data_IF_793890776800
#
_entry.id   IF_793890776800
#
_cell.length_a   1.000
_cell.length_b   1.000
_cell.length_c   1.000
_cell.angle_alpha   90.00
_cell.angle_beta   90.00
_cell.angle_gamma   90.00
#
_symmetry.space_group_name_H-M   'P 1'
#
loop_
_entity.id
_entity.type
_entity.pdbx_description
1 polymer ?
#
# COMPACT_ATOMS: atom_id res chain seq x y z
N UNK A 1 -0.46 15.47 -11.16
CA UNK A 1 -2.07 15.30 -11.36
C UNK A 1 -2.23 14.89 -12.57
N UNK A 2 -2.29 14.19 -13.63
CA UNK A 2 -2.45 13.56 -14.40
C UNK A 2 -2.49 11.88 -14.27
N UNK A 3 -2.18 11.65 -13.11
CA UNK A 3 -2.83 9.95 -12.79
C UNK A 3 -4.41 9.34 -12.25
N UNK A 4 -4.67 10.44 -11.55
CA UNK A 4 -6.22 10.40 -10.93
C UNK A 4 -7.15 10.93 -11.75
N UNK A 5 -6.69 11.78 -12.85
CA UNK A 5 -7.59 11.92 -13.80
C UNK A 5 -8.08 11.59 -15.19
N UNK A 6 -6.75 10.96 -15.73
CA UNK A 6 -6.13 10.37 -16.85
C UNK A 6 -5.08 9.41 -16.47
N UNK A 7 -5.06 7.88 -16.36
CA UNK A 7 -4.85 6.88 -15.68
C UNK A 7 -3.94 6.60 -17.23
N UNK A 8 -4.38 6.60 -18.42
CA UNK A 8 -4.26 6.48 -19.98
C UNK A 8 -3.28 7.16 -19.68
N UNK A 9 -3.55 8.32 -20.23
CA UNK A 9 -2.25 9.62 -20.57
C UNK A 9 -0.89 9.45 -19.66
N UNK A 10 -1.15 9.21 -18.31
CA UNK A 10 0.25 9.06 -17.93
C UNK A 10 0.56 7.65 -18.05
N UNK A 11 0.06 6.72 -18.18
CA UNK A 11 0.68 5.52 -18.65
C UNK A 11 1.72 5.50 -20.42
N UNK A 12 1.17 6.40 -21.13
CA UNK A 12 1.78 6.79 -22.21
C UNK A 12 2.84 7.58 -21.93
N UNK A 13 3.03 8.75 -20.60
CA UNK A 13 4.62 9.38 -20.61
C UNK A 13 5.04 8.88 -20.18
N UNK A 14 4.93 7.09 -18.63
CA UNK A 14 5.52 6.49 -18.64
C UNK A 14 5.99 5.49 -19.26
N UNK A 15 5.95 5.03 -20.39
CA UNK A 15 6.61 3.89 -21.37
C UNK A 15 7.16 4.60 -21.94
N UNK A 16 7.19 6.06 -22.28
CA UNK A 16 8.12 7.20 -22.85
C UNK A 16 9.60 7.41 -22.47
N UNK A 17 9.35 7.64 -20.99
CA UNK A 17 10.42 7.83 -20.23
C UNK A 17 11.26 6.86 -19.59
N UNK A 18 11.01 5.67 -19.46
CA UNK A 18 11.29 4.72 -19.01
C UNK A 18 12.24 5.06 -17.64
N UNK A 19 12.39 6.01 -16.90
CA UNK A 19 12.95 6.22 -15.52
C UNK A 19 12.36 5.71 -14.25
N UNK A 20 13.35 5.11 -13.74
CA UNK A 20 13.65 3.79 -12.35
C UNK A 20 13.52 5.05 -11.36
N UNK A 21 14.47 6.20 -11.35
CA UNK A 21 14.31 6.99 -10.33
C UNK A 21 12.50 7.37 -9.95
N UNK A 22 12.10 7.84 -10.70
CA UNK A 22 10.98 8.71 -10.86
C UNK A 22 9.82 7.32 -9.93
N UNK A 23 9.58 6.16 -10.75
CA UNK A 23 9.17 5.25 -9.69
C UNK A 23 9.89 4.89 -8.12
N UNK A 24 10.92 4.94 -8.29
CA UNK A 24 11.31 4.66 -6.76
C UNK A 24 10.90 6.07 -5.84
N UNK A 25 10.99 7.45 -6.16
CA UNK A 25 10.58 8.57 -5.82
C UNK A 25 8.94 8.33 -5.52
N UNK A 26 8.45 8.22 -6.46
CA UNK A 26 6.78 7.75 -6.21
C UNK A 26 6.48 6.55 -5.08
N UNK A 27 7.27 5.94 -5.38
CA UNK A 27 7.06 4.73 -3.99
C UNK A 27 7.67 5.63 -2.25
N UNK A 28 8.59 6.26 -2.47
CA UNK A 28 9.09 6.86 -1.58
C UNK A 28 7.58 7.62 -0.66
N UNK A 29 7.30 8.72 -1.93
CA UNK A 29 5.96 9.85 -1.37
C UNK A 29 5.01 9.01 -0.94
N UNK A 30 4.78 7.99 -1.49
CA UNK A 30 3.45 6.81 -1.29
C UNK A 30 3.83 6.53 0.48
N UNK A 31 4.95 5.63 0.22
CA UNK A 31 5.24 5.50 2.24
C UNK A 31 4.91 6.38 2.65
N UNK A 32 5.74 7.88 2.73
CA UNK A 32 5.71 9.09 3.55
C UNK A 32 3.89 9.41 3.84
N UNK A 33 3.34 9.38 2.55
CA UNK A 33 1.90 9.61 2.96
C UNK A 33 1.26 8.52 3.80
N UNK A 34 1.91 6.77 3.44
CA UNK A 34 1.09 5.99 4.57
C UNK A 34 1.79 6.45 5.69
N UNK A 35 3.06 6.56 5.81
CA UNK A 35 3.53 6.89 7.39
C UNK A 35 2.12 8.15 8.19
N UNK A 36 2.18 9.18 7.31
CA UNK A 36 1.35 10.29 7.77
C UNK A 36 0.19 10.19 7.85
N UNK A 37 -0.64 8.88 6.97
CA UNK A 37 -2.21 8.26 7.23
C UNK A 37 -1.89 7.52 8.94
N UNK A 38 -1.10 7.03 9.08
CA UNK A 38 -0.62 6.48 10.22
C UNK A 38 -0.61 7.62 11.68
N UNK A 39 -0.10 8.34 11.32
CA UNK A 39 0.09 9.58 12.48
C UNK A 39 -1.55 9.71 12.69
N UNK A 40 -2.19 10.60 11.69
CA UNK A 40 -3.43 11.02 11.62
C UNK A 40 -4.15 10.32 12.45
N UNK A 41 -4.42 9.03 12.01
CA UNK A 41 -5.21 7.70 12.53
C UNK A 41 -4.62 7.61 13.69
N UNK A 42 -3.75 7.42 13.70
CA UNK A 42 -3.29 7.35 15.76
C UNK A 42 -3.67 7.86 16.41
N UNK A 43 -3.81 9.61 16.12
CA UNK A 43 -4.05 10.04 16.87
C UNK A 43 -6.00 11.20 16.98
N UNK A 44 -6.41 10.69 15.90
CA UNK A 44 -7.60 10.39 15.81
C UNK A 44 -8.30 9.45 17.07
N UNK A 45 -7.44 8.34 17.10
CA UNK A 45 -7.93 7.33 18.14
C UNK A 45 -7.93 7.50 19.86
N UNK A 46 -6.29 8.38 19.95
CA UNK A 46 -6.03 8.92 21.02
C UNK A 46 -6.75 9.98 21.85
N UNK A 47 -7.78 10.53 20.99
CA UNK A 47 -8.79 11.45 21.63
C UNK A 47 -10.29 11.14 21.21
N UNK A 48 -10.19 9.90 20.79
CA UNK A 48 -11.75 9.14 21.28
C UNK A 48 -11.48 8.17 22.57
N UNK A 49 -10.20 7.64 22.97
CA UNK A 49 -9.95 6.86 23.67
C UNK A 49 -9.06 7.43 24.45
N UNK A 50 -8.94 8.32 25.79
CA UNK A 50 -7.71 8.90 26.31
C UNK A 50 -7.14 7.53 27.34
N UNK A 51 -7.43 6.54 27.19
CA UNK A 51 -6.82 5.51 27.80
C UNK A 51 -5.37 4.95 26.91
N UNK A 52 -5.55 5.17 25.69
CA UNK A 52 -4.60 5.01 24.44
C UNK A 52 -3.61 6.05 24.13
N UNK A 53 -3.15 7.11 24.94
CA UNK A 53 -2.51 8.39 25.10
C UNK A 53 -1.20 7.71 25.16
N UNK A 54 -1.06 6.77 25.87
CA UNK A 54 0.24 5.64 26.29
C UNK A 54 0.54 5.10 25.29
N UNK A 55 -0.47 4.98 24.35
CA UNK A 55 0.83 4.16 22.98
C UNK A 55 1.12 5.56 22.20
N UNK A 56 0.67 6.60 21.95
CA UNK A 56 1.40 7.28 21.28
C UNK A 56 2.74 7.58 20.79
N UNK A 57 3.86 6.86 21.76
CA UNK A 57 5.13 6.83 21.41
C UNK A 57 5.20 5.40 20.33
N UNK A 58 4.22 4.64 20.61
CA UNK A 58 3.85 3.64 19.31
C UNK A 58 4.23 3.82 18.34
N UNK A 59 3.02 5.05 18.04
CA UNK A 59 2.28 5.87 16.91
C UNK A 59 3.43 6.53 15.96
N UNK A 60 4.28 6.86 16.59
CA UNK A 60 5.78 7.36 15.67
C UNK A 60 6.49 6.06 15.09
N UNK A 61 6.40 5.28 16.01
CA UNK A 61 7.30 3.37 15.78
C UNK A 61 6.52 2.91 14.51
N UNK A 62 5.02 2.87 14.64
CA UNK A 62 4.58 2.72 14.06
C UNK A 62 4.32 3.18 11.85
N UNK A 63 4.39 4.28 12.68
CA UNK A 63 4.52 5.35 10.80
C UNK A 63 5.85 5.08 10.26
N UNK A 64 7.23 5.06 10.94
CA UNK A 64 8.27 4.71 10.60
C UNK A 64 8.10 3.10 9.84
N UNK A 65 7.78 2.17 11.08
CA UNK A 65 7.39 0.71 10.60
C UNK A 65 6.93 0.69 9.32
N UNK A 66 6.02 1.48 9.01
CA UNK A 66 4.76 1.81 8.17
C UNK A 66 5.47 1.80 6.60
N UNK A 67 6.29 3.09 6.35
CA UNK A 67 7.15 3.86 5.74
C UNK A 67 7.89 2.59 5.23
N UNK A 68 8.80 2.00 6.05
CA UNK A 68 9.83 1.48 5.85
C UNK A 68 9.03 0.56 5.09
N UNK A 69 8.13 -0.29 5.59
CA UNK A 69 7.61 -1.53 4.92
C UNK A 69 6.79 -0.97 3.40
N UNK A 70 6.36 -0.48 3.56
CA UNK A 70 5.86 0.54 1.78
C UNK A 70 6.68 0.41 1.06
N UNK A 71 7.92 0.75 1.71
CA UNK A 71 8.98 1.41 0.75
C UNK A 71 9.82 0.15 0.11
N UNK A 72 10.30 -0.59 1.23
CA UNK A 72 11.02 -2.17 0.94
C UNK A 72 9.71 -2.94 0.46
N UNK A 73 8.67 -2.93 1.25
CA UNK A 73 7.57 -3.74 0.71
C UNK A 73 7.72 -3.39 -1.43
N UNK A 74 7.11 -2.52 -1.53
CA UNK A 74 7.04 -1.92 -2.60
C UNK A 74 8.49 -2.07 -3.49
N UNK A 75 9.57 -2.18 -3.19
CA UNK A 75 10.48 -2.41 -4.35
C UNK A 75 10.80 -3.70 -4.13
N UNK A 76 10.05 -5.06 -2.87
CA UNK A 76 10.17 -6.43 -3.40
C UNK A 76 9.59 -6.94 -3.92
N UNK A 77 8.07 -6.04 -3.81
CA UNK A 77 6.70 -6.43 -5.02
C UNK A 77 6.87 -5.94 -6.46
N UNK A 78 7.58 -5.24 -6.61
CA UNK A 78 7.48 -4.51 -7.64
C UNK A 78 8.75 -5.51 -8.38
N UNK A 79 9.61 -6.24 -7.92
CA UNK A 79 10.57 -7.92 -8.53
C UNK A 79 10.00 -8.39 -8.50
N UNK A 80 8.99 -8.90 -7.36
CA UNK A 80 8.23 -10.23 -7.44
C UNK A 80 7.16 -10.10 -8.96
N UNK A 81 6.57 -8.81 -9.77
CA UNK A 81 5.78 -8.99 -10.27
C UNK A 81 6.69 -9.17 -11.55
N UNK A 82 7.98 -8.43 -11.33
CA UNK A 82 8.78 -8.74 -12.63
C UNK A 82 9.56 -10.05 -13.06
N UNK A 83 9.57 -10.65 -11.50
CA UNK A 83 9.87 -12.53 -11.69
C UNK A 83 8.07 -13.26 -12.64
N UNK A 84 7.19 -13.24 -11.51
CA UNK A 84 5.96 -13.62 -12.01
C UNK A 84 5.88 -13.47 -13.48
N UNK A 85 5.86 -12.20 -14.07
CA UNK A 85 5.80 -11.74 -15.94
C UNK A 85 6.62 -12.24 -16.42
N UNK A 86 8.15 -12.26 -15.99
CA UNK A 86 9.13 -12.99 -16.97
C UNK A 86 8.95 -14.13 -16.76
N UNK A 87 8.54 -15.04 -15.69
CA UNK A 87 8.12 -16.32 -15.94
C UNK A 87 6.62 -16.70 -16.87
N UNK A 88 6.14 -15.74 -17.02
CA UNK A 88 4.92 -15.87 -17.50
C UNK A 88 5.50 -15.63 -19.10
N UNK A 89 6.71 -15.54 -19.52
CA UNK A 89 7.36 -15.59 -20.92
C UNK A 89 6.91 -13.63 -21.57
N UNK A 90 7.03 -12.92 -20.17
CA UNK A 90 6.93 -11.73 -20.73
C UNK A 90 7.81 -11.18 -20.60
N UNK A 91 8.76 -10.01 -21.81
CA UNK A 91 10.03 -9.36 -21.82
C UNK A 91 9.61 -8.19 -20.90
N UNK A 92 10.16 -7.70 -20.05
CA UNK A 92 9.92 -6.78 -18.99
C UNK A 92 11.18 -6.76 -17.96
N UNK A 93 11.52 -5.46 -18.19
CA UNK A 93 12.51 -4.74 -16.75
C UNK A 93 12.16 -4.57 -15.49
N UNK A 94 12.86 -4.40 -14.49
CA UNK A 94 12.53 -3.92 -13.07
C UNK A 94 11.72 -2.89 -13.00
N UNK A 95 11.82 -1.87 -14.09
CA UNK A 95 11.37 -0.51 -14.43
C UNK A 95 9.89 -0.82 -14.16
N UNK A 96 9.63 -1.99 -15.02
CA UNK A 96 8.20 -2.13 -15.15
C UNK A 96 7.23 -2.94 -14.52
N UNK A 97 8.16 -3.73 -13.33
CA UNK A 97 7.42 -4.12 -12.30
C UNK A 97 7.22 -3.12 -11.18
N UNK A 98 8.49 -2.59 -11.39
CA UNK A 98 8.19 -1.45 -10.09
C UNK A 98 7.04 -0.29 -10.25
N UNK A 99 7.00 0.47 -11.41
CA UNK A 99 5.90 1.58 -11.63
C UNK A 99 4.32 0.89 -11.60
N UNK A 100 4.60 -0.60 -12.24
CA UNK A 100 3.51 -1.08 -11.81
C UNK A 100 2.77 -1.70 -10.12
N UNK A 101 3.64 -1.34 -9.15
CA UNK A 101 3.07 -1.33 -7.76
C UNK A 101 3.69 0.44 -7.40
N UNK A 102 4.25 1.05 -7.85
CA UNK A 102 4.71 2.40 -7.20
C UNK A 102 3.32 3.41 -7.26
N UNK A 103 2.59 3.18 -8.62
CA UNK A 103 1.69 4.28 -8.77
C UNK A 103 0.49 3.83 -8.01
N UNK A 104 0.25 2.32 -8.07
CA UNK A 104 -1.36 1.88 -6.89
C UNK A 104 -0.76 2.30 -5.58
N UNK A 105 0.03 2.06 -5.48
CA UNK A 105 0.98 2.37 -4.29
C UNK A 105 0.74 3.79 -3.60
N UNK A 106 0.74 4.84 -4.69
CA UNK A 106 0.46 6.09 -4.25
C UNK A 106 -1.23 6.66 -4.40
N UNK A 107 -1.97 5.65 -5.11
CA UNK A 107 -3.70 5.68 -5.18
C UNK A 107 -3.88 5.58 -3.57
N UNK A 108 -3.49 4.55 -3.43
CA UNK A 108 -3.45 3.52 -1.66
C UNK A 108 -3.24 4.46 -1.25
N UNK A 109 -2.59 5.17 -0.88
CA UNK A 109 -1.89 6.07 0.43
C UNK A 109 -2.57 7.37 0.22
N UNK A 110 -3.04 7.46 -0.66
CA UNK A 110 -3.77 8.78 -0.95
C UNK A 110 -5.44 8.37 -0.58
N UNK A 111 -5.60 7.22 -0.87
CA UNK A 111 -7.14 6.61 0.00
C UNK A 111 -7.06 6.80 1.49
N UNK A 112 -5.77 6.29 2.25
CA UNK A 112 -5.11 6.11 3.30
C UNK A 112 -5.44 7.57 3.94
N UNK A 113 -5.19 8.85 3.92
CA UNK A 113 -5.07 9.87 4.03
C UNK A 113 -6.43 10.54 4.20
N UNK A 114 -7.24 10.34 2.73
CA UNK A 114 -8.44 10.99 2.74
C UNK A 114 -8.85 9.88 3.99
N UNK A 115 -9.61 9.06 4.34
CA UNK A 115 -9.92 7.55 5.31
C UNK A 115 -9.57 8.19 6.72
N UNK A 116 -8.27 8.64 7.16
CA UNK A 116 -7.92 9.28 7.92
C UNK A 116 -8.50 10.61 8.25
N UNK A 117 -8.44 11.67 7.44
CA UNK A 117 -9.19 12.85 8.49
C UNK A 117 -10.42 12.55 8.30
N UNK A 118 -11.16 11.51 7.26
CA UNK A 118 -12.47 11.38 7.64
C UNK A 118 -13.06 10.66 8.90
N UNK A 119 -12.11 9.72 9.38
CA UNK A 119 -12.56 9.24 10.05
C UNK A 119 -11.94 10.35 11.61
N UNK A 120 -12.18 11.56 11.69
CA UNK A 120 -12.91 12.77 12.23
C UNK A 120 -14.08 12.76 12.46
N UNK A 121 -14.78 13.12 11.61
CA UNK A 121 -16.33 12.95 12.30
C UNK A 121 -16.98 11.55 12.84
N UNK A 122 -16.85 12.13 14.21
CA UNK A 122 -17.72 10.95 14.95
C UNK A 122 -18.90 10.04 13.84
N UNK A 123 -19.37 8.54 14.28
CA UNK A 123 -20.44 8.45 14.35
C UNK A 123 -20.32 7.60 12.73
N UNK A 124 -20.13 8.54 11.40
CA UNK A 124 -20.29 8.44 9.97
C UNK A 124 -18.48 8.54 9.33
N UNK A 125 -17.62 8.83 10.00
CA UNK A 125 -16.37 8.58 9.62
C UNK A 125 -15.88 7.49 9.04
N UNK A 126 -16.35 6.71 10.12
CA UNK A 126 -15.77 5.03 9.56
C UNK A 126 -16.06 4.41 8.66
N UNK A 127 -17.40 4.85 8.56
CA UNK A 127 -18.60 4.34 6.93
C UNK A 127 -17.89 4.86 5.96
N UNK A 128 -17.69 6.10 6.12
CA UNK A 128 -17.27 7.30 4.56
C UNK A 128 -16.03 6.30 4.69
N UNK A 129 -14.70 6.60 5.33
CA UNK A 129 -13.91 6.34 5.47
C UNK A 129 -13.57 4.71 4.47
N UNK A 130 -14.10 4.01 4.71
CA UNK A 130 -14.15 2.48 4.25
C UNK A 130 -14.47 2.38 2.71
N UNK A 131 -16.42 3.36 2.61
CA UNK A 131 -16.67 3.73 1.12
C UNK A 131 -15.40 4.36 -0.06
N UNK A 132 -14.27 5.04 0.63
CA UNK A 132 -13.94 6.13 0.13
C UNK A 132 -12.26 5.19 -0.21
N UNK A 133 -11.88 4.07 0.93
CA UNK A 133 -11.03 3.07 0.76
C UNK A 133 -11.68 2.01 -0.50
N UNK A 134 -12.45 1.81 -0.45
CA UNK A 134 -13.27 0.79 -1.06
C UNK A 134 -13.13 0.99 -2.81
N UNK A 135 -13.25 2.50 -3.48
CA UNK A 135 -13.40 3.24 -4.29
C UNK A 135 -11.93 3.13 -4.92
N UNK A 136 -11.02 3.66 -4.09
CA UNK A 136 -9.88 4.09 -4.58
C UNK A 136 -8.86 2.97 -4.46
N UNK A 137 -9.22 2.09 -3.43
CA UNK A 137 -8.91 0.37 -4.02
C UNK A 137 -9.28 -0.46 -5.38
N UNK A 138 -10.40 -0.30 -5.71
CA UNK A 138 -10.63 -0.45 -6.61
C UNK A 138 -9.79 -0.18 -7.63
N UNK A 139 -9.65 1.24 -8.04
CA UNK A 139 -9.16 2.18 -8.80
C UNK A 139 -7.66 2.05 -8.85
N UNK A 140 -7.03 1.58 -8.00
CA UNK A 140 -5.80 1.04 -7.79
C UNK A 140 -5.61 -0.38 -8.08
N UNK A 141 -6.40 -1.06 -7.91
CA UNK A 141 -6.17 -2.33 -8.42
C UNK A 141 -6.36 -2.41 -9.92
N UNK A 142 -7.00 -1.86 -10.61
CA UNK A 142 -7.51 -1.58 -11.82
C UNK A 142 -6.22 -1.04 -12.88
N UNK A 143 -5.43 0.04 -12.33
CA UNK A 143 -4.51 0.67 -12.24
C UNK A 143 -3.19 -0.44 -12.52
N UNK A 144 -3.11 -0.99 -11.14
CA UNK A 144 -1.90 -2.35 -11.23
C UNK A 144 -2.06 -3.04 -12.73
N UNK A 145 -3.26 -3.70 -13.00
CA UNK A 145 -3.72 -4.82 -13.66
C UNK A 145 -3.34 -4.12 -15.27
N UNK A 146 -3.60 -2.64 -15.44
CA UNK A 146 -3.40 -1.97 -16.42
C UNK A 146 -2.40 -1.42 -17.04
N UNK A 147 -1.26 -1.29 -15.57
CA UNK A 147 -0.22 -1.32 -15.95
C UNK A 147 0.23 -2.18 -15.95
N UNK A 148 0.53 -3.53 -15.73
CA UNK A 148 0.74 -4.87 -16.00
C UNK A 148 1.08 -4.93 -17.69
N UNK A 149 -0.34 -4.98 -18.11
CA UNK A 149 -0.79 -5.20 -19.49
C UNK A 149 0.13 -4.05 -20.37
N UNK A 150 -0.31 -3.39 -20.25
CA UNK A 150 0.53 -2.10 -21.01
C UNK A 150 1.97 -1.96 -20.91
N UNK A 151 2.37 -1.78 -20.06
CA UNK A 151 3.69 -1.96 -19.62
C UNK A 151 4.96 -3.21 -20.07
N UNK A 152 4.08 -4.73 -19.53
CA UNK A 152 5.19 -5.75 -20.22
C UNK A 152 4.67 -6.27 -21.53
N UNK A 153 3.63 -5.63 -22.08
CA UNK A 153 3.11 -5.46 -23.39
C UNK A 153 2.49 -7.10 -23.86
N UNK A 154 1.44 -7.19 -23.11
CA UNK A 154 1.35 -8.79 -22.59
C UNK A 154 -0.22 -8.94 -23.02
N UNK A 155 -0.57 -10.03 -23.31
CA UNK A 155 -2.78 -9.84 -23.57
C UNK A 155 -3.12 -10.13 -21.81
N UNK A 156 -4.24 -9.61 -22.10
CA UNK A 156 -5.44 -9.30 -20.82
C UNK A 156 -5.22 -10.56 -19.86
N UNK A 157 -5.62 -12.19 -20.31
CA UNK A 157 -5.30 -13.10 -19.44
C UNK A 157 -4.06 -13.33 -19.08
N UNK A 158 -3.03 -12.91 -19.50
CA UNK A 158 -1.26 -13.20 -18.87
C UNK A 158 -1.33 -12.08 -18.05
N UNK A 159 -1.83 -10.88 -17.49
CA UNK A 159 -1.80 -9.70 -17.34
C UNK A 159 -2.40 -10.14 -15.68
N UNK A 160 -3.58 -10.88 -15.74
CA UNK A 160 -4.73 -10.91 -15.12
C UNK A 160 -4.25 -12.06 -14.49
N UNK A 161 -3.82 -13.47 -15.23
CA UNK A 161 -3.14 -14.68 -14.11
C UNK A 161 -1.91 -13.74 -13.46
N UNK A 162 -0.59 -13.21 -13.58
CA UNK A 162 0.01 -12.61 -13.17
C UNK A 162 -0.27 -11.68 -11.69
N UNK A 163 -1.72 -10.84 -12.22
CA UNK A 163 -1.91 -9.77 -10.88
C UNK A 163 -2.01 -11.28 -10.13
N UNK A 164 -3.45 -12.12 -10.24
CA UNK A 164 -4.08 -13.31 -9.18
C UNK A 164 -2.84 -14.12 -8.23
N UNK A 165 -1.77 -14.27 -9.51
CA UNK A 165 0.02 -14.93 -8.71
C UNK A 165 0.62 -14.00 -7.50
N UNK A 166 0.72 -12.84 -8.04
CA UNK A 166 1.50 -11.77 -7.12
C UNK A 166 0.26 -11.73 -5.91
N UNK A 167 -0.84 -11.39 -6.16
CA UNK A 167 -1.92 -11.07 -5.05
C UNK A 167 -2.09 -12.22 -3.95
N UNK A 168 -2.35 -13.42 -4.30
CA UNK A 168 -2.79 -14.57 -3.67
C UNK A 168 -1.36 -15.23 -2.84
N UNK A 169 -0.09 -15.05 -3.40
CA UNK A 169 1.23 -15.02 -2.63
C UNK A 169 1.09 -14.12 -1.49
N UNK A 170 0.92 -12.84 -1.78
CA UNK A 170 1.01 -11.65 -0.87
C UNK A 170 -0.16 -12.23 0.37
N UNK A 171 -1.49 -12.38 -0.08
CA UNK A 171 -2.53 -13.04 0.56
C UNK A 171 -1.72 -14.09 1.62
N UNK A 172 -1.00 -15.03 0.73
CA UNK A 172 -1.03 -15.96 1.84
C UNK A 172 -0.07 -15.60 2.44
N UNK A 173 0.98 -15.02 2.15
CA UNK A 173 2.58 -14.53 2.95
C UNK A 173 1.81 -13.89 4.53
N UNK A 174 0.51 -13.00 4.22
CA UNK A 174 0.27 -12.22 4.99
C UNK A 174 -0.58 -13.15 5.85
N UNK A 175 -1.56 -13.92 5.80
CA UNK A 175 -2.26 -14.70 6.35
C UNK A 175 -1.01 -15.97 7.35
N UNK A 176 -0.12 -16.29 6.56
CA UNK A 176 1.25 -17.19 7.90
C UNK A 176 1.31 -15.90 8.59
N UNK A 177 1.91 -14.66 8.51
CA UNK A 177 2.92 -14.04 9.25
C UNK A 177 2.05 -13.00 10.18
N UNK A 178 0.83 -12.85 9.85
CA UNK A 178 0.06 -11.78 10.83
C UNK A 178 -0.11 -12.47 12.05
N UNK A 179 -0.49 -14.25 12.20
CA UNK A 179 -0.55 -14.52 13.88
C UNK A 179 0.52 -14.35 14.41
N UNK A 180 1.69 -14.65 13.55
CA UNK A 180 3.21 -14.67 14.46
C UNK A 180 3.61 -13.30 14.83
N UNK A 181 3.73 -12.77 13.89
CA UNK A 181 3.95 -11.09 14.48
C UNK A 181 2.77 -10.69 15.51
N UNK A 182 1.35 -10.70 15.41
CA UNK A 182 0.51 -10.51 16.60
C UNK A 182 1.14 -11.74 18.18
N UNK A 183 1.27 -12.67 17.90
CA UNK A 183 2.10 -13.36 19.07
C UNK A 183 3.41 -12.79 19.27
N UNK A 184 4.22 -12.74 18.63
CA UNK A 184 4.93 -11.97 18.90
C UNK A 184 5.38 -10.56 19.36
N UNK A 185 4.53 -9.91 19.17
CA UNK A 185 4.41 -8.05 19.96
C UNK A 185 3.64 -8.55 21.25
N UNK A 186 2.87 -9.77 20.87
CA UNK A 186 2.35 -9.83 22.82
C UNK A 186 3.08 -10.36 23.61
N UNK A 187 4.38 -10.06 23.31
CA UNK A 187 5.38 -11.02 24.05
C UNK A 187 6.65 -10.14 24.62
N UNK A 188 6.32 -8.84 24.09
CA UNK A 188 6.99 -7.37 24.07
C UNK A 188 7.11 -6.84 25.31
N UNK A 189 7.91 -6.78 26.55
CA UNK A 189 7.39 -6.47 27.65
C UNK A 189 7.04 -5.55 28.25
N UNK A 190 7.36 -4.43 26.96
CA UNK A 190 6.45 -2.84 27.21
C UNK A 190 4.93 -3.03 26.63
N UNK A 191 4.28 -3.49 25.89
CA UNK A 191 3.48 -3.89 25.56
C UNK A 191 2.20 -5.33 26.60
N UNK A 192 3.02 -6.23 27.33
CA UNK A 192 2.60 -6.91 28.30
C UNK A 192 2.00 -5.93 29.61
N UNK A 193 2.33 -4.89 29.68
CA UNK A 193 1.82 -3.83 30.80
C UNK A 193 1.19 -2.92 30.74
N UNK A 194 0.40 -2.82 29.71
CA UNK A 194 -1.01 -2.25 29.05
C UNK A 194 -2.02 -3.17 30.14
N UNK A 195 -2.67 -1.81 31.22
CA UNK A 195 -3.64 -2.76 31.74
C UNK A 195 -4.98 -2.91 30.63
N UNK A 196 -5.79 -3.62 31.10
CA UNK A 196 -6.51 -4.21 30.54
C UNK A 196 -6.70 -5.33 29.41
N UNK A 197 -5.76 -5.42 28.36
CA UNK A 197 -5.94 -6.83 27.62
C UNK A 197 -5.60 -8.01 28.31
N UNK A 198 -6.61 -8.69 29.20
CA UNK A 198 -7.25 -9.67 29.50
C UNK A 198 -8.50 -9.74 30.03
#
# INVERSE_FOLDING_TARGET
MKLITKPGDALKAMKKEKNLNKSIGILAIAGILFGISVLISGTSLANLVPQVQAWMTGTYWAALITFLFVFVGGLFLGWLVKIVMTTLGCKGTYFEGLTAIAYPAFMLSVAGIISALVNYIPYVGSILAFLVTVVLACVAFALTYRTIKELFGTDVITAFIGVLIVWSAVAAAGAATIPGIMLAVGKIPFIAKVPGLV
#
